data_IF_541565518562
#
_entry.id   IF_541565518562
#
_cell.length_a   1.000
_cell.length_b   1.000
_cell.length_c   1.000
_cell.angle_alpha   90.00
_cell.angle_beta   90.00
_cell.angle_gamma   90.00
#
_symmetry.space_group_name_H-M   'P 1'
#
loop_
_entity.id
_entity.type
_entity.pdbx_description
1 polymer ?
#
# COMPACT_ATOMS: atom_id res chain seq x y z
N UNK A 1 17.39 -13.24 8.59
CA UNK A 1 16.73 -13.23 6.62
C UNK A 1 16.42 -11.52 6.51
N UNK A 2 17.35 -10.93 6.20
CA UNK A 2 16.77 -9.31 6.09
C UNK A 2 15.71 -9.15 5.49
N UNK A 3 15.27 -9.39 4.41
CA UNK A 3 14.67 -9.43 3.41
C UNK A 3 12.94 -9.91 3.91
N UNK A 4 13.06 -10.65 5.03
CA UNK A 4 11.68 -10.99 5.65
C UNK A 4 11.45 -10.23 6.63
N UNK A 5 12.28 -9.57 7.74
CA UNK A 5 12.46 -8.46 8.43
C UNK A 5 11.57 -7.51 7.76
N UNK A 6 12.09 -7.05 6.35
CA UNK A 6 11.85 -5.78 5.44
C UNK A 6 10.01 -6.22 5.36
N UNK A 7 10.09 -7.51 5.43
CA UNK A 7 8.49 -7.78 4.65
C UNK A 7 7.34 -7.42 5.82
N UNK A 8 8.15 -7.97 7.54
CA UNK A 8 7.43 -8.54 8.63
C UNK A 8 6.97 -6.92 9.00
N UNK A 9 8.11 -5.70 8.77
CA UNK A 9 7.72 -4.46 9.11
C UNK A 9 6.67 -4.12 8.32
N UNK A 10 6.68 -4.24 6.52
CA UNK A 10 5.52 -3.46 6.20
C UNK A 10 3.94 -4.52 6.17
N UNK A 11 4.28 -5.57 6.67
CA UNK A 11 2.92 -6.31 6.92
C UNK A 11 2.57 -5.29 8.33
N UNK A 12 3.05 -5.72 9.36
CA UNK A 12 2.85 -4.82 10.45
C UNK A 12 2.44 -3.05 10.22
N UNK A 13 2.93 -2.42 9.61
CA UNK A 13 2.15 -1.32 8.69
C UNK A 13 1.03 -1.29 8.57
N UNK A 14 1.14 -2.40 7.48
CA UNK A 14 0.24 -1.99 6.54
C UNK A 14 -1.35 -2.57 7.05
N UNK A 15 -1.09 -3.81 8.25
CA UNK A 15 -2.24 -4.18 9.19
C UNK A 15 -2.81 -3.05 9.93
N UNK A 16 -1.88 -2.22 10.42
CA UNK A 16 -2.55 -1.47 11.53
C UNK A 16 -2.94 -0.48 11.02
N UNK A 17 -2.38 0.25 9.62
CA UNK A 17 -3.08 1.47 9.01
C UNK A 17 -4.21 0.68 8.53
N UNK A 18 -4.72 -0.21 7.96
CA UNK A 18 -5.68 -0.77 7.27
C UNK A 18 -7.17 -0.73 8.24
N UNK A 19 -6.56 -1.32 9.52
CA UNK A 19 -7.25 -1.81 10.89
C UNK A 19 -7.92 -0.32 11.05
N UNK A 20 -6.90 0.71 11.24
CA UNK A 20 -7.58 2.11 11.79
C UNK A 20 -8.12 3.01 10.35
N UNK A 21 -7.68 2.39 9.29
CA UNK A 21 -8.72 3.22 8.25
C UNK A 21 -10.81 1.99 8.32
N UNK A 22 -9.84 0.46 8.88
CA UNK A 22 -11.43 0.40 8.39
C UNK A 22 -11.96 0.83 10.11
N UNK A 23 -11.66 0.81 11.09
CA UNK A 23 -12.19 1.01 11.79
C UNK A 23 -12.58 2.45 12.47
N UNK A 24 -11.98 3.46 11.62
CA UNK A 24 -12.55 5.15 11.81
C UNK A 24 -13.01 5.97 10.75
N UNK A 25 -12.87 4.83 9.68
CA UNK A 25 -13.09 5.74 8.46
C UNK A 25 -14.50 5.18 7.69
N UNK A 26 -14.14 3.42 7.57
CA UNK A 26 -15.54 2.62 7.16
C UNK A 26 -16.62 2.56 8.26
N UNK A 27 -16.15 2.24 9.25
CA UNK A 27 -17.52 2.42 10.51
C UNK A 27 -18.06 3.71 11.06
N UNK A 28 -17.43 4.83 10.37
CA UNK A 28 -17.88 5.81 10.95
C UNK A 28 -18.88 6.72 9.95
N UNK A 29 -18.14 6.59 8.64
CA UNK A 29 -17.73 7.42 7.25
C UNK A 29 -18.76 7.02 6.08
N UNK A 30 -18.54 5.72 6.30
CA UNK A 30 -18.75 4.87 4.93
C UNK A 30 -20.37 4.13 5.06
N UNK A 31 -21.13 3.88 6.46
CA UNK A 31 -22.25 3.41 6.50
C UNK A 31 -22.64 1.87 5.72
N UNK A 32 -23.20 1.59 6.21
CA UNK A 32 -23.96 0.04 5.28
C UNK A 32 -24.52 0.01 3.48
N UNK A 33 -24.73 1.11 3.52
CA UNK A 33 -24.88 2.01 1.90
C UNK A 33 -23.68 1.68 1.01
N UNK A 34 -22.48 1.90 1.43
CA UNK A 34 -21.53 2.42 1.07
C UNK A 34 -21.24 4.07 0.55
N UNK A 35 -20.73 4.47 -0.25
CA UNK A 35 -20.33 5.58 -0.93
C UNK A 35 -21.23 6.04 -2.00
N UNK A 36 -22.06 6.74 -2.13
CA UNK A 36 -23.05 7.25 -3.03
C UNK A 36 -22.67 8.20 -4.01
N UNK A 37 -20.71 8.71 -4.56
CA UNK A 37 -20.40 9.17 -5.55
C UNK A 37 -18.76 8.89 -5.24
N UNK A 38 -18.73 9.47 -6.76
CA UNK A 38 -17.27 9.02 -7.20
C UNK A 38 -16.18 9.64 -6.33
N UNK A 39 -16.64 10.17 -6.13
CA UNK A 39 -15.84 12.01 -5.16
C UNK A 39 -15.99 11.09 -3.98
N UNK A 40 -16.74 10.61 -3.17
CA UNK A 40 -16.79 9.62 -2.19
C UNK A 40 -15.97 8.96 -1.83
N UNK A 41 -15.61 7.76 -3.33
CA UNK A 41 -15.06 6.79 -3.09
C UNK A 41 -13.60 7.22 -3.32
N UNK A 42 -13.29 7.86 -3.87
CA UNK A 42 -11.88 8.41 -3.82
C UNK A 42 -11.37 8.91 -2.64
N UNK A 43 -12.44 9.54 -1.80
CA UNK A 43 -11.49 10.51 -0.75
C UNK A 43 -11.28 9.30 0.07
N UNK A 44 -12.83 8.51 0.83
CA UNK A 44 -13.02 7.74 1.57
C UNK A 44 -12.31 6.34 1.42
N UNK A 45 -12.51 6.18 0.22
CA UNK A 45 -11.60 4.59 -0.05
C UNK A 45 -10.22 4.86 -0.47
N UNK A 46 -10.31 5.01 -1.85
CA UNK A 46 -8.74 5.46 -2.30
C UNK A 46 -7.34 6.18 -1.76
N UNK A 47 -8.19 7.38 -1.27
CA UNK A 47 -6.84 8.43 -0.52
C UNK A 47 -6.32 7.61 0.65
N UNK A 48 -7.18 6.96 1.88
CA UNK A 48 -7.16 6.44 2.86
C UNK A 48 -6.22 5.38 2.65
N UNK A 49 -6.44 4.56 1.13
CA UNK A 49 -5.53 3.38 1.18
C UNK A 49 -4.30 3.79 0.56
N UNK A 50 -4.18 4.62 -0.02
CA UNK A 50 -2.83 5.10 -0.82
C UNK A 50 -2.01 5.15 0.27
N UNK A 51 -2.41 6.33 1.40
CA UNK A 51 -2.01 6.41 2.62
C UNK A 51 -1.26 5.44 3.08
N UNK A 52 -2.07 4.38 3.68
CA UNK A 52 -1.58 3.07 4.01
C UNK A 52 -0.23 1.96 3.10
N UNK A 53 -0.66 1.82 2.14
CA UNK A 53 0.31 1.85 0.73
C UNK A 53 1.84 2.63 0.90
N UNK A 54 1.83 3.56 1.05
CA UNK A 54 2.84 4.66 1.24
C UNK A 54 3.64 3.92 2.05
N UNK A 55 2.58 4.38 3.43
CA UNK A 55 3.67 4.06 4.50
C UNK A 55 4.13 2.47 4.69
N UNK A 56 3.54 1.44 4.82
CA UNK A 56 3.81 0.07 4.11
C UNK A 56 4.67 -0.11 3.44
N UNK A 57 5.80 0.42 2.45
CA UNK A 57 5.90 0.84 1.53
C UNK A 57 7.34 1.24 1.75
N UNK A 58 6.80 2.58 2.49
CA UNK A 58 8.25 3.35 3.30
C UNK A 58 9.22 2.44 4.37
N UNK A 59 7.98 2.16 5.30
CA UNK A 59 8.67 1.34 6.10
C UNK A 59 9.10 0.05 5.97
N UNK A 60 9.29 -0.60 4.92
CA UNK A 60 9.67 -1.98 4.41
C UNK A 60 10.71 -1.75 3.92
N UNK A 61 10.79 -0.27 2.81
CA UNK A 61 12.24 -0.03 2.85
C UNK A 61 13.42 0.33 3.38
N UNK A 62 13.33 1.29 4.79
CA UNK A 62 13.52 1.37 5.57
C UNK A 62 14.31 0.33 6.27
N UNK A 63 13.14 -0.70 6.45
CA UNK A 63 14.03 -1.73 7.72
C UNK A 63 14.74 -2.80 6.73
N UNK A 64 15.06 -2.72 5.55
CA UNK A 64 15.96 -3.41 4.04
C UNK A 64 17.58 -2.89 4.98
N UNK A 65 18.40 -4.01 5.39
CA UNK A 65 19.54 -3.37 5.89
C UNK A 65 20.89 -2.86 4.38
N UNK A 66 21.73 -2.27 4.37
CA UNK A 66 22.72 -2.39 3.59
C UNK A 66 23.68 -3.39 3.50
N UNK A 67 24.38 -4.59 2.93
CA UNK A 67 24.67 -3.86 1.85
C UNK A 67 23.61 -4.24 0.50
N UNK A 68 22.14 -4.86 1.10
CA UNK A 68 21.41 -5.17 -0.12
C UNK A 68 21.10 -4.02 -0.89
N UNK A 69 21.05 -2.96 -0.49
CA UNK A 69 20.30 -1.74 -1.73
C UNK A 69 20.87 -1.45 -1.92
N UNK A 70 22.36 -1.83 -2.67
CA UNK A 70 22.82 -1.96 -3.43
C UNK A 70 22.03 -2.43 -5.17
N UNK A 71 21.66 -3.56 -4.83
CA UNK A 71 20.40 -4.00 -6.13
C UNK A 71 19.35 -2.99 -6.35
N UNK A 72 18.78 -2.15 -6.82
CA UNK A 72 18.41 -1.50 -6.83
C UNK A 72 16.73 -2.10 -6.97
N UNK A 73 16.56 -3.33 -8.13
CA UNK A 73 15.91 -4.08 -8.23
C UNK A 73 15.45 -5.14 -6.77
N UNK A 74 16.31 -5.51 -5.61
CA UNK A 74 16.13 -6.05 -4.71
C UNK A 74 15.54 -5.56 -3.75
N UNK A 75 15.57 -3.71 -3.49
CA UNK A 75 14.92 -2.87 -2.69
C UNK A 75 14.08 -2.91 -3.39
N UNK A 76 13.35 -2.16 -4.74
CA UNK A 76 12.04 -1.97 -4.92
C UNK A 76 11.00 -3.55 -4.77
N UNK A 77 11.88 -4.41 -4.94
CA UNK A 77 11.16 -5.76 -4.42
C UNK A 77 10.93 -5.72 -2.96
N UNK A 78 11.46 -5.04 -2.23
CA UNK A 78 11.69 -5.49 -0.51
C UNK A 78 10.59 -4.55 0.37
N UNK A 79 10.79 -3.72 -0.79
CA UNK A 79 9.65 -2.31 -0.17
C UNK A 79 8.14 -2.55 -0.61
N UNK A 80 8.15 -2.92 -1.91
CA UNK A 80 6.83 -3.04 -2.71
C UNK A 80 5.98 -4.32 -2.70
N UNK A 81 6.51 -5.74 -2.09
CA UNK A 81 6.61 -6.88 -2.38
C UNK A 81 4.52 -6.81 -1.27
N UNK A 82 5.23 -6.73 -0.01
CA UNK A 82 4.21 -6.93 0.66
C UNK A 82 2.71 -5.93 0.54
N UNK A 83 2.47 -4.46 -0.44
CA UNK A 83 1.27 -4.34 -0.58
C UNK A 83 0.82 -4.63 -2.23
N UNK A 84 1.95 -5.43 -2.77
CA UNK A 84 1.34 -6.13 -4.21
C UNK A 84 0.61 -7.24 -3.45
N UNK A 85 1.10 -8.37 -2.98
CA UNK A 85 0.65 -9.23 -1.80
C UNK A 85 -0.77 -8.68 -1.61
N UNK A 86 -0.74 -7.84 -1.17
CA UNK A 86 -2.13 -7.97 -0.54
C UNK A 86 -3.07 -7.50 -1.44
N UNK A 87 -2.48 -6.59 -2.36
CA UNK A 87 -3.56 -6.25 -3.30
C UNK A 87 -3.94 -7.56 -4.11
N UNK A 88 -2.96 -8.64 -4.60
CA UNK A 88 -3.42 -9.95 -5.10
C UNK A 88 -4.26 -10.64 -4.68
N UNK A 89 -3.79 -10.70 -3.04
CA UNK A 89 -4.75 -11.49 -2.06
C UNK A 89 -6.49 -10.78 -2.41
N UNK A 90 -6.45 -9.54 -2.34
CA UNK A 90 -8.01 -8.78 -2.52
C UNK A 90 -8.68 -8.90 -3.65
N UNK A 91 -7.32 -9.01 -4.79
CA UNK A 91 -8.38 -9.52 -6.15
C UNK A 91 -8.51 -10.83 -6.53
N UNK A 92 -7.86 -11.96 -5.37
CA UNK A 92 -8.24 -13.50 -5.10
C UNK A 92 -9.44 -13.44 -4.71
N UNK A 93 -9.38 -12.99 -3.60
CA UNK A 93 -10.75 -12.73 -2.72
C UNK A 93 -11.95 -12.49 -3.34
N UNK A 94 -11.61 -11.52 -4.27
CA UNK A 94 -13.17 -10.92 -4.91
C UNK A 94 -12.91 -10.84 -6.68
N UNK A 95 -12.95 -12.10 -6.75
CA UNK A 95 -12.84 -12.64 -8.32
C UNK A 95 -13.78 -13.09 -8.73
N UNK A 96 -15.17 -13.17 -8.06
CA UNK A 96 -16.27 -13.57 -8.38
C UNK A 96 -16.88 -12.14 -9.32
N UNK A 97 -16.57 -11.06 -8.42
CA UNK A 97 -17.17 -9.86 -8.30
C UNK A 97 -16.43 -8.58 -9.24
N UNK A 98 -15.10 -9.05 -9.29
CA UNK A 98 -14.29 -7.97 -10.16
C UNK A 98 -13.84 -8.34 -11.62
N UNK A 99 -14.76 -8.17 -12.57
CA UNK A 99 -13.98 -8.54 -13.84
C UNK A 99 -12.90 -8.13 -14.03
N UNK A 100 -11.87 -8.17 -14.99
CA UNK A 100 -10.56 -7.90 -15.51
C UNK A 100 -11.05 -6.50 -16.31
N UNK A 101 -12.13 -6.13 -16.78
CA UNK A 101 -12.28 -4.36 -17.02
C UNK A 101 -12.86 -3.97 -16.25
N UNK A 102 -12.94 -3.85 -14.87
CA UNK A 102 -13.63 -2.89 -13.88
C UNK A 102 -12.88 -1.63 -13.24
N UNK A 103 -13.34 -0.69 -13.45
CA UNK A 103 -12.56 0.41 -13.87
C UNK A 103 -12.15 0.15 -11.99
N UNK A 104 -12.98 -0.34 -11.30
CA UNK A 104 -12.20 -0.14 -10.13
C UNK A 104 -11.22 -0.70 -9.34
N UNK A 105 -10.60 -2.03 -10.12
CA UNK A 105 -9.68 -2.81 -10.83
C UNK A 105 -8.31 -2.17 -11.01
N UNK A 106 -8.52 -0.95 -12.09
CA UNK A 106 -7.57 0.20 -12.83
C UNK A 106 -7.24 1.30 -11.54
N UNK A 107 -8.17 1.44 -11.03
CA UNK A 107 -8.18 2.67 -9.88
C UNK A 107 -7.21 1.79 -8.68
N UNK A 108 -7.77 0.35 -8.21
CA UNK A 108 -6.98 0.01 -7.38
C UNK A 108 -5.45 0.35 -7.55
N UNK A 109 -4.94 -0.64 -8.70
CA UNK A 109 -3.70 -0.49 -9.20
C UNK A 109 -2.76 0.49 -9.19
N UNK A 110 -3.95 1.56 -9.65
CA UNK A 110 -3.30 3.00 -9.78
C UNK A 110 -3.04 3.59 -8.78
N UNK A 111 -3.75 3.28 -7.42
CA UNK A 111 -3.33 3.74 -6.38
C UNK A 111 -2.02 3.02 -5.52
N UNK A 112 -1.89 1.54 -6.22
CA UNK A 112 -1.00 0.63 -5.75
C UNK A 112 0.35 1.31 -5.92
N UNK A 113 0.07 1.30 -7.52
CA UNK A 113 1.24 2.29 -8.19
C UNK A 113 1.91 3.65 -7.93
N UNK A 114 1.09 3.94 -7.61
CA UNK A 114 1.56 5.89 -7.16
C UNK A 114 1.99 5.29 -5.38
N UNK A 115 1.43 4.78 -4.55
CA UNK A 115 1.39 4.45 -3.09
C UNK A 115 3.20 3.95 -3.07
N UNK A 116 3.15 2.81 -4.28
CA UNK A 116 4.84 2.27 -4.16
C UNK A 116 5.76 3.65 -4.56
N UNK A 117 5.81 4.21 -5.65
CA UNK A 117 6.47 5.03 -6.17
C UNK A 117 6.54 6.61 -4.61
N UNK A 118 5.48 6.78 -4.02
CA UNK A 118 5.52 7.92 -3.08
C UNK A 118 6.81 7.29 -2.09
N UNK A 119 6.43 6.00 -1.72
CA UNK A 119 6.88 5.39 -0.78
C UNK A 119 8.34 5.24 -0.81
N UNK A 120 8.74 4.77 -1.91
CA UNK A 120 9.89 4.47 -2.22
C UNK A 120 10.91 6.40 -2.52
N UNK A 121 9.99 7.32 -3.12
CA UNK A 121 10.53 8.52 -3.24
C UNK A 121 10.63 9.69 -1.99
N UNK A 122 9.45 9.51 -1.28
CA UNK A 122 9.63 9.27 0.75
C UNK A 122 11.54 8.65 1.26
N UNK A 123 11.77 7.71 1.17
CA UNK A 123 12.83 7.27 1.58
C UNK A 123 13.74 7.86 0.67
N UNK A 124 14.07 8.12 -0.48
CA UNK A 124 15.25 8.59 -0.95
C UNK A 124 15.47 9.93 -0.76
N UNK A 125 14.15 11.29 -0.73
CA UNK A 125 14.48 12.33 0.05
C UNK A 125 14.43 12.71 1.22
N UNK A 126 14.14 11.66 2.08
CA UNK A 126 15.15 11.18 3.13
C UNK A 126 16.39 11.13 3.49
N UNK A 127 17.07 9.83 2.47
CA UNK A 127 18.46 9.78 2.42
C UNK A 127 18.96 10.76 2.21
N UNK A 128 18.70 11.93 1.22
CA UNK A 128 19.37 12.94 0.92
C UNK A 128 19.39 13.67 1.94
N UNK A 129 18.29 14.09 2.77
CA UNK A 129 18.43 15.24 3.62
C UNK A 129 19.29 14.96 5.15
N UNK A 130 19.73 13.67 5.09
CA UNK A 130 20.49 13.26 6.45
C UNK A 130 21.58 12.96 5.90
N UNK A 131 22.10 13.13 4.30
CA UNK A 131 23.65 13.21 3.60
C UNK A 131 24.12 14.43 4.26
#
# INVERSE_FOLDING_TARGET
MPLVRAWAVGVVVLVATEYVQMTLLYGNLVGPRGVGSFGAALALVHLPNLVCVVLATWAAARAHPAPWREIPARHVVAACAVPVAAQLLTLSLRRERTGLSSPALWMSTGVLLAGCALGLLLERWREETQA
#
